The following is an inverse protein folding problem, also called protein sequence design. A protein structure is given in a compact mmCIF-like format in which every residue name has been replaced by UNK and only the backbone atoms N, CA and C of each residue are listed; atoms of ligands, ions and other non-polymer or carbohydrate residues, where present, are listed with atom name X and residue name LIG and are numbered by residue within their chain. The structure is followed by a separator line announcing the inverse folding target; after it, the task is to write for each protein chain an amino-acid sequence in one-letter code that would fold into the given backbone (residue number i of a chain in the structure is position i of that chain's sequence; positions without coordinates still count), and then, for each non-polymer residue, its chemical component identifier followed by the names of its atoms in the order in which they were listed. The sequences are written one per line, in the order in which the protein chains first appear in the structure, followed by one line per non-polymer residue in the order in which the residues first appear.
data_IF_267887989266
#
_entry.id   IF_267887989266
#
_cell.length_a   1.000
_cell.length_b   1.000
_cell.length_c   1.000
_cell.angle_alpha   90.00
_cell.angle_beta   90.00
_cell.angle_gamma   90.00
#
_symmetry.space_group_name_H-M   'P 1'
#
loop_
_entity.id
_entity.type
_entity.pdbx_description
1 polymer ?
#
# COMPACT_ATOMS: atom_id res chain seq x y z
N UNK A 1 3.94 0.08 -36.69
CA UNK A 1 3.16 0.14 -35.47
C UNK A 1 1.58 0.82 -36.11
N UNK A 2 0.81 -0.64 -36.25
CA UNK A 2 -0.44 -0.21 -36.37
C UNK A 2 -1.12 0.94 -36.43
N UNK A 3 -2.43 1.02 -36.55
CA UNK A 3 -3.11 2.61 -36.27
C UNK A 3 -3.80 2.27 -35.12
N UNK A 4 -4.42 0.81 -34.50
CA UNK A 4 -4.85 0.43 -33.38
C UNK A 4 -3.65 0.41 -32.11
N UNK A 5 -2.63 -0.54 -32.44
CA UNK A 5 -1.56 0.15 -31.43
C UNK A 5 -1.38 1.08 -31.24
N UNK A 6 -1.06 2.11 -31.83
CA UNK A 6 -1.03 3.67 -31.54
C UNK A 6 -2.23 4.34 -30.32
N UNK A 7 -3.24 3.97 -30.74
CA UNK A 7 -4.49 3.94 -30.45
C UNK A 7 -4.31 3.94 -28.82
N UNK A 8 -4.45 2.23 -29.16
CA UNK A 8 -4.37 1.77 -27.40
C UNK A 8 -3.19 2.03 -26.38
N UNK A 9 -1.80 2.46 -27.03
CA UNK A 9 -0.87 3.41 -26.02
C UNK A 9 -1.53 4.45 -25.95
N UNK A 10 -1.39 5.45 -26.82
CA UNK A 10 -2.61 6.90 -26.29
C UNK A 10 -3.64 6.45 -25.20
N UNK A 11 -4.25 5.49 -25.07
CA UNK A 11 -5.63 5.44 -23.87
C UNK A 11 -4.93 5.08 -23.12
N UNK A 12 -3.72 4.24 -23.01
CA UNK A 12 -2.97 3.51 -21.70
C UNK A 12 -2.23 4.61 -21.33
N UNK A 13 -1.44 5.77 -21.81
CA UNK A 13 -0.62 7.18 -21.47
C UNK A 13 -1.96 8.18 -20.60
N UNK A 14 -3.48 8.26 -21.54
CA UNK A 14 -4.56 9.27 -20.56
C UNK A 14 -4.78 8.24 -19.65
N UNK A 15 -5.14 6.91 -19.21
CA UNK A 15 -5.41 6.07 -17.99
C UNK A 15 -4.47 6.74 -16.86
N UNK A 16 -3.14 6.27 -17.09
CA UNK A 16 -2.46 6.74 -16.00
C UNK A 16 -1.96 7.97 -16.06
N UNK A 17 -2.09 9.15 -16.23
CA UNK A 17 -2.06 10.37 -16.19
C UNK A 17 -3.73 10.84 -15.41
N UNK A 18 -5.03 10.22 -16.04
CA UNK A 18 -5.88 10.19 -14.99
C UNK A 18 -5.38 9.89 -13.34
N UNK A 19 -5.23 8.28 -13.00
CA UNK A 19 -4.60 8.20 -12.00
C UNK A 19 -3.91 9.00 -11.19
N UNK A 20 -2.86 9.45 -11.72
CA UNK A 20 -1.51 10.35 -10.94
C UNK A 20 -2.50 11.58 -10.89
N UNK A 21 -3.66 12.28 -11.82
CA UNK A 21 -4.70 13.46 -10.87
C UNK A 21 -5.11 13.09 -9.98
N UNK A 22 -5.87 11.64 -9.54
CA UNK A 22 -6.96 11.38 -8.86
C UNK A 22 -6.20 11.04 -7.83
N UNK A 23 -5.08 10.74 -7.17
CA UNK A 23 -4.06 10.61 -6.97
C UNK A 23 -3.93 11.80 -5.66
N UNK A 24 -3.08 12.86 -6.87
CA UNK A 24 -2.53 14.08 -6.12
C UNK A 24 -4.15 14.76 -5.55
N UNK A 25 -5.12 14.30 -6.77
CA UNK A 25 -6.13 15.72 -5.74
C UNK A 25 -6.88 14.58 -4.38
N UNK A 26 -6.75 12.97 -4.22
CA UNK A 26 -7.00 12.73 -2.90
C UNK A 26 -5.98 13.15 -1.57
N UNK A 27 -4.78 13.05 -2.32
CA UNK A 27 -3.88 13.77 -1.33
C UNK A 27 -4.45 15.37 -0.95
N UNK A 28 -3.93 16.08 -1.85
CA UNK A 28 -4.81 17.87 -1.36
C UNK A 28 -5.76 17.78 -0.69
N UNK A 29 -6.71 16.83 -1.14
CA UNK A 29 -8.11 16.90 -0.35
C UNK A 29 -8.36 16.72 0.92
N UNK A 30 -7.18 15.73 1.24
CA UNK A 30 -7.16 15.27 3.15
C UNK A 30 -6.49 16.36 3.57
N UNK A 31 -5.75 17.77 3.29
CA UNK A 31 -5.80 18.65 4.06
C UNK A 31 -4.11 18.14 5.09
N UNK A 32 -3.31 17.11 4.87
CA UNK A 32 -2.55 16.45 5.60
C UNK A 32 -1.73 17.72 6.58
N UNK A 33 -1.94 17.51 7.95
CA UNK A 33 -0.88 18.26 8.76
C UNK A 33 0.59 17.95 9.00
N UNK A 34 1.21 18.79 8.72
CA UNK A 34 3.18 18.54 8.97
C UNK A 34 3.50 17.31 9.33
N UNK A 35 2.89 17.03 10.57
CA UNK A 35 3.53 15.70 11.32
C UNK A 35 2.91 14.49 10.61
N UNK A 36 1.54 14.57 10.14
CA UNK A 36 0.87 13.48 9.41
C UNK A 36 1.94 13.23 8.02
N UNK A 37 2.89 13.93 7.67
CA UNK A 37 3.01 14.17 6.67
C UNK A 37 5.07 13.18 6.53
N UNK A 38 5.45 13.74 8.04
CA UNK A 38 6.39 13.30 8.51
C UNK A 38 6.39 11.60 8.62
N UNK A 39 4.92 11.23 9.52
CA UNK A 39 5.09 9.95 10.13
C UNK A 39 4.65 8.98 8.21
N UNK A 40 4.10 9.71 7.19
CA UNK A 40 4.07 8.54 6.14
C UNK A 40 5.39 8.53 5.46
N UNK A 41 5.98 10.06 5.83
CA UNK A 41 7.31 9.64 4.94
C UNK A 41 8.59 8.52 5.83
N UNK A 42 7.98 8.44 7.05
CA UNK A 42 8.70 7.27 8.09
C UNK A 42 8.18 5.91 7.76
N UNK A 43 7.06 5.85 7.72
CA UNK A 43 6.24 4.54 7.34
C UNK A 43 6.14 4.21 5.66
N UNK A 44 6.43 4.55 5.07
CA UNK A 44 7.18 4.37 3.49
C UNK A 44 8.26 4.21 3.50
N UNK A 45 9.47 4.64 4.30
CA UNK A 45 10.74 4.42 4.59
C UNK A 45 11.00 2.80 5.17
N UNK A 46 9.89 2.75 5.96
CA UNK A 46 10.31 1.15 6.54
C UNK A 46 9.88 0.46 5.59
N UNK A 47 8.25 0.85 4.93
CA UNK A 47 7.71 -0.67 3.71
C UNK A 47 8.84 -0.59 2.40
N UNK A 48 9.37 0.44 2.36
CA UNK A 48 10.57 0.13 1.50
C UNK A 48 11.92 -0.48 1.79
N UNK A 49 12.20 0.09 3.04
CA UNK A 49 13.31 -0.84 3.57
C UNK A 49 12.78 -2.37 4.28
N UNK A 50 12.03 -2.69 4.29
CA UNK A 50 11.27 -4.33 4.54
C UNK A 50 11.50 -5.07 3.47
N UNK A 51 11.21 -4.00 2.11
CA UNK A 51 11.10 -5.07 1.00
C UNK A 51 12.21 -5.33 0.15
N UNK A 52 13.03 -4.52 -0.18
CA UNK A 52 14.35 -4.44 -1.02
C UNK A 52 15.05 -5.39 -0.58
N UNK A 53 15.43 -5.74 0.47
CA UNK A 53 15.86 -6.83 0.69
C UNK A 53 15.76 -8.20 0.50
N UNK A 54 14.08 -7.80 0.26
CA UNK A 54 13.41 -9.45 -0.20
C UNK A 54 12.87 -9.19 -1.52
N UNK A 55 13.06 -8.16 -2.30
CA UNK A 55 12.99 -7.65 -3.83
C UNK A 55 13.78 -9.20 -4.53
N UNK A 56 14.10 -10.00 -3.68
CA UNK A 56 15.35 -11.02 -5.17
C UNK A 56 14.68 -12.26 -4.37
N UNK A 57 13.31 -12.08 -3.63
CA UNK A 57 12.81 -13.33 -3.62
C UNK A 57 10.95 -12.90 -3.90
N UNK A 58 10.83 -13.45 -5.51
CA UNK A 58 9.46 -13.18 -5.80
C UNK A 58 8.47 -13.39 -5.13
N UNK A 59 7.31 -12.33 -5.04
CA UNK A 59 6.63 -12.70 -3.99
C UNK A 59 6.33 -11.87 -2.85
N UNK A 60 7.57 -12.49 -2.23
CA UNK A 60 8.04 -12.02 -0.44
C UNK A 60 7.96 -10.28 -0.50
N UNK A 61 6.33 -9.53 -0.73
CA UNK A 61 6.80 -8.10 -0.51
C UNK A 61 6.05 -7.93 0.78
N UNK A 62 7.58 -7.46 1.89
CA UNK A 62 7.19 -7.22 3.40
C UNK A 62 6.15 -5.29 3.19
N UNK A 63 6.45 -5.01 2.43
CA UNK A 63 5.82 -3.70 2.14
C UNK A 63 4.54 -3.65 2.60
N UNK A 64 3.27 -4.78 1.82
CA UNK A 64 2.17 -4.93 2.07
C UNK A 64 1.26 -4.75 3.78
N UNK A 65 2.34 -5.57 4.42
CA UNK A 65 2.29 -5.77 5.59
C UNK A 65 2.11 -4.60 6.22
N UNK A 66 3.30 -3.53 6.35
CA UNK A 66 3.61 -1.82 6.66
C UNK A 66 2.13 -1.34 6.28
N UNK A 67 2.08 -1.52 4.84
CA UNK A 67 1.09 -1.09 4.55
C UNK A 67 -0.92 -1.34 5.42
N UNK A 68 -0.72 -2.34 5.59
CA UNK A 68 -2.02 -3.02 6.09
C UNK A 68 -2.36 -2.57 7.59
N UNK A 69 -0.85 -2.31 8.26
CA UNK A 69 -1.01 -1.80 9.38
C UNK A 69 -1.28 -0.58 9.58
N UNK A 70 -0.31 0.03 8.53
CA UNK A 70 -0.59 1.60 8.80
C UNK A 70 -2.48 2.46 7.95
N UNK A 71 -3.04 1.03 7.35
CA UNK A 71 -4.29 1.69 7.62
C UNK A 71 -5.15 1.22 8.53
N UNK A 72 -4.99 0.04 9.08
CA UNK A 72 -5.35 -0.65 10.72
C UNK A 72 -5.29 0.56 11.69
N UNK A 73 -4.04 1.59 11.85
CA UNK A 73 -3.79 1.88 12.94
C UNK A 73 -3.97 3.58 12.89
N UNK A 74 -3.57 4.16 11.65
CA UNK A 74 -3.70 5.65 11.68
C UNK A 74 -4.64 5.85 10.49
N UNK A 75 -5.45 4.79 9.53
CA UNK A 75 -6.57 5.00 9.11
C UNK A 75 -6.71 5.27 7.70
N UNK A 76 -7.95 4.90 6.87
CA UNK A 76 -8.11 4.77 5.54
C UNK A 76 -7.25 5.76 4.71
N UNK A 77 -6.93 7.30 5.05
CA UNK A 77 -6.41 7.75 4.25
C UNK A 77 -4.78 7.93 4.42
N UNK A 78 -4.11 7.16 5.96
CA UNK A 78 -2.61 7.09 5.56
C UNK A 78 -2.06 6.08 4.91
N UNK A 79 -3.35 5.16 4.82
CA UNK A 79 -2.94 3.69 4.92
C UNK A 79 -2.74 3.58 3.10
N UNK A 80 -3.98 4.47 2.87
CA UNK A 80 -3.91 5.12 1.29
C UNK A 80 -2.87 5.34 0.77
N UNK A 81 -2.54 6.54 1.18
CA UNK A 81 -1.31 7.61 0.64
C UNK A 81 -0.07 6.74 0.91
N UNK A 82 0.16 5.96 2.41
CA UNK A 82 1.47 5.11 2.01
C UNK A 82 1.23 3.76 1.30
N UNK A 83 0.02 3.65 1.02
CA UNK A 83 0.82 2.62 -0.52
C UNK A 83 1.04 3.09 -1.91
N UNK A 84 0.43 3.79 -1.71
CA UNK A 84 0.61 4.64 -2.67
C UNK A 84 1.92 5.28 -3.55
N UNK A 85 2.72 5.88 -1.83
CA UNK A 85 3.99 6.52 -1.94
C UNK A 85 4.95 5.17 -1.94
N UNK A 86 4.60 4.05 -0.74
CA UNK A 86 5.87 3.36 -1.28
C UNK A 86 5.81 2.49 -2.44
N UNK A 87 4.84 2.04 -3.07
CA UNK A 87 4.85 2.20 -4.72
C UNK A 87 5.87 2.98 -5.03
N UNK A 88 5.81 4.09 -5.36
CA UNK A 88 6.43 5.09 -6.06
C UNK A 88 8.09 5.03 -5.72
N UNK A 89 8.28 5.30 -4.44
CA UNK A 89 9.63 5.11 -3.73
C UNK A 89 10.39 4.24 -4.30
N UNK A 90 9.42 2.60 -3.76
CA UNK A 90 10.39 1.04 -4.54
C UNK A 90 10.86 1.17 -5.77
N UNK A 91 9.74 2.17 -6.31
CA UNK A 91 10.23 1.48 -8.32
C UNK A 91 11.39 2.89 -8.05
N UNK A 92 11.35 4.12 -7.58
CA UNK A 92 12.50 4.81 -7.69
C UNK A 92 14.05 4.12 -7.57
N UNK A 93 13.99 3.09 -6.81
CA UNK A 93 15.02 1.99 -6.51
C UNK A 93 15.10 0.64 -7.52
N UNK A 94 13.84 0.24 -8.19
CA UNK A 94 13.73 -1.02 -8.54
C UNK A 94 13.51 -0.67 -10.32
N UNK A 95 13.73 0.71 -10.44
CA UNK A 95 13.21 1.06 -12.10
C UNK A 95 11.80 1.36 -11.93
N UNK A 96 11.29 2.30 -12.75
CA UNK A 96 10.17 3.20 -12.82
C UNK A 96 9.66 2.31 -14.22
N UNK A 97 8.47 2.30 -14.32
CA UNK A 97 7.38 1.44 -15.11
C UNK A 97 6.52 1.44 -15.63
N UNK A 98 5.75 1.25 -16.36
CA UNK A 98 4.26 1.20 -16.69
C UNK A 98 3.18 0.55 -15.33
N UNK A 99 3.87 -0.44 -14.96
CA UNK A 99 3.50 -1.47 -13.40
C UNK A 99 3.39 -0.40 -12.45
N UNK A 100 4.38 0.51 -12.45
CA UNK A 100 4.19 1.62 -11.13
C UNK A 100 3.23 2.09 -10.50
N UNK A 101 2.24 2.48 -11.70
CA UNK A 101 0.98 3.39 -11.22
C UNK A 101 0.04 2.32 -11.03
N UNK A 102 -0.51 0.91 -11.67
CA UNK A 102 -0.93 -0.62 -11.11
C UNK A 102 -0.73 -0.63 -9.66
N UNK A 103 0.59 -0.88 -9.26
CA UNK A 103 1.42 -1.40 -8.06
C UNK A 103 0.65 0.00 -6.67
N UNK A 104 0.93 1.10 -7.32
CA UNK A 104 0.13 2.44 -6.53
C UNK A 104 -1.08 2.20 -6.27
N UNK A 105 -2.27 2.43 -7.43
CA UNK A 105 -3.22 1.70 -6.93
C UNK A 105 -3.85 -0.03 -6.23
N UNK A 106 -2.84 -0.89 -6.25
CA UNK A 106 -3.04 -1.75 -5.71
C UNK A 106 -2.42 -1.69 -4.20
N UNK A 107 -1.64 -1.29 -3.89
CA UNK A 107 -1.12 -0.84 -2.29
C UNK A 107 -2.07 -0.21 -1.84
N UNK A 108 -2.19 1.02 -2.52
CA UNK A 108 -3.24 1.99 -1.92
C UNK A 108 -4.38 1.63 -2.11
N UNK A 109 -5.16 0.83 -2.40
CA UNK A 109 -6.28 0.52 -2.29
C UNK A 109 -6.65 -0.69 -1.09
N UNK A 110 -5.10 -1.42 -1.06
CA UNK A 110 -5.13 -2.22 -0.22
C UNK A 110 -4.81 -1.57 1.33
N UNK A 111 -4.20 -0.13 1.42
CA UNK A 111 -3.66 0.21 2.57
C UNK A 111 -5.04 0.64 3.13
N UNK A 112 -6.12 1.34 1.57
CA UNK A 112 -7.24 2.16 2.35
C UNK A 112 -8.24 1.00 2.88
N UNK A 113 -8.63 -0.21 2.65
CA UNK A 113 -9.27 -1.33 2.81
C UNK A 113 -8.78 -1.65 4.00
N UNK A 114 -7.72 -1.85 4.20
CA UNK A 114 -7.68 -2.03 5.82
C UNK A 114 -7.97 -1.33 6.73
N UNK A 115 -7.86 -0.14 6.51
CA UNK A 115 -8.58 1.19 7.27
C UNK A 115 -9.74 1.30 7.35
N UNK A 116 -10.27 1.03 6.37
CA UNK A 116 -11.68 0.58 6.64
C UNK A 116 -12.36 -0.32 7.26
N UNK A 117 -11.83 -1.49 7.27
CA UNK A 117 -11.72 -2.96 8.03
C UNK A 117 -10.88 -3.14 9.28
N UNK A 118 -10.43 -1.90 9.82
CA UNK A 118 -9.59 -2.16 10.86
C UNK A 118 -10.69 -2.80 12.37
N UNK A 119 -11.28 -2.61 12.58
CA UNK A 119 -12.40 -2.95 13.81
C UNK A 119 -12.49 -4.32 13.23
N UNK A 120 -12.47 -4.88 12.35
CA UNK A 120 -12.41 -6.59 12.04
C UNK A 120 -11.37 -7.10 11.83
N UNK A 121 -10.17 -6.89 11.44
CA UNK A 121 -8.48 -7.03 11.49
C UNK A 121 -8.23 -6.96 12.76
N UNK A 122 -9.06 -6.44 13.94
CA UNK A 122 -8.68 -7.12 15.02
C UNK A 122 -8.52 -8.54 15.58
N UNK A 123 -9.48 -9.46 14.86
CA UNK A 123 -9.61 -10.76 14.66
C UNK A 123 -8.56 -11.33 13.52
N UNK A 124 -7.89 -12.37 14.26
CA UNK A 124 -6.67 -13.06 14.10
C UNK A 124 -6.92 -13.99 12.54
N UNK A 125 -8.06 -14.40 12.66
CA UNK A 125 -8.92 -15.51 11.04
C UNK A 125 -9.12 -14.42 10.19
N UNK A 126 -9.68 -12.94 10.71
CA UNK A 126 -10.38 -11.92 9.54
C UNK A 126 -8.80 -11.34 8.75
N UNK A 127 -7.52 -11.00 9.76
CA UNK A 127 -6.50 -10.45 9.68
C UNK A 127 -6.13 -11.15 8.63
N UNK A 128 -5.66 -12.42 8.91
CA UNK A 128 -4.71 -13.48 8.13
C UNK A 128 -5.62 -13.50 6.77
N UNK A 129 -7.15 -14.15 6.71
CA UNK A 129 -7.64 -14.15 5.32
C UNK A 129 -7.97 -12.85 4.52
N UNK A 130 -7.39 -11.32 5.25
CA UNK A 130 -8.06 -10.29 4.39
C UNK A 130 -6.47 -10.08 3.81
N UNK A 131 -5.27 -10.44 4.52
CA UNK A 131 -3.65 -10.46 3.94
C UNK A 131 -3.91 -11.29 2.58
N UNK A 132 -4.20 -12.50 2.48
CA UNK A 132 -3.83 -13.49 1.89
C UNK A 132 -4.84 -12.99 0.62
N UNK A 133 -6.24 -12.88 0.61
CA UNK A 133 -6.88 -12.40 -0.17
C UNK A 133 -6.01 -10.97 -1.15
N UNK A 134 -5.92 -10.01 -0.48
CA UNK A 134 -5.03 -8.84 -0.97
C UNK A 134 -3.85 -8.94 -1.96
N UNK A 135 -3.07 -10.30 -1.42
CA UNK A 135 -1.95 -10.71 -2.21
C UNK A 135 -2.20 -11.36 -3.36
N UNK A 136 -3.75 -12.04 -3.95
CA UNK A 136 -4.54 -12.26 -4.96
C UNK A 136 -4.37 -10.72 -5.68
N UNK A 137 -5.28 -9.99 -5.14
CA UNK A 137 -5.82 -8.84 -5.70
C UNK A 137 -4.77 -7.70 -6.13
N UNK A 138 -3.55 -7.87 -5.06
CA UNK A 138 -2.67 -7.05 -5.68
C UNK A 138 -2.15 -7.53 -7.09
N UNK A 139 -1.82 -8.99 -7.07
CA UNK A 139 -1.09 -9.51 -8.17
C UNK A 139 -2.25 -9.02 -9.67
N UNK A 140 -3.34 -9.29 -9.43
CA UNK A 140 -4.68 -9.05 -10.40
C UNK A 140 -4.48 -7.54 -10.70
N UNK A 141 -4.62 -6.91 -9.79
CA UNK A 141 -4.31 -5.09 -10.37
C UNK A 141 -3.16 -4.67 -11.21
N UNK A 142 -1.78 -5.70 -10.63
CA UNK A 142 -0.65 -5.53 -11.30
C UNK A 142 -0.48 -6.05 -12.73
N UNK A 143 -1.46 -7.14 -12.83
CA UNK A 143 -1.02 -8.09 -14.16
C UNK A 143 -1.73 -7.75 -15.55
N UNK A 144 -3.24 -6.46 -14.76
CA UNK A 144 -3.53 -6.22 -15.93
C UNK A 144 -2.38 -4.63 -16.71
N UNK A 145 -1.52 -4.38 -16.16
CA UNK A 145 -0.72 -3.50 -16.71
C UNK A 145 0.03 -4.41 -17.84
N UNK A 146 0.12 -5.86 -17.60
CA UNK A 146 0.67 -6.83 -18.81
C UNK A 146 -0.15 -6.79 -20.08
N UNK A 147 -1.59 -6.41 -19.87
CA UNK A 147 -2.19 -6.79 -21.16
C UNK A 147 -2.15 -5.75 -21.97
N UNK A 148 -1.61 -4.31 -21.78
CA UNK A 148 -1.30 -3.23 -23.04
C UNK A 148 -0.53 -4.18 -24.11
N UNK A 149 0.35 -4.51 -23.47
CA UNK A 149 1.90 -5.46 -24.19
C UNK A 149 1.33 -6.59 -25.14
N UNK A 150 -0.08 -7.31 -24.74
CA UNK A 150 -0.36 -8.65 -25.38
C UNK A 150 -0.56 -8.47 -26.99
N UNK A 151 0.74 -9.02 -27.95
CA UNK A 151 -0.08 -8.91 -29.24
C UNK A 151 -1.36 -9.14 -29.71
N UNK A 152 -2.41 -9.68 -28.84
CA UNK A 152 -3.64 -10.10 -28.93
C UNK A 152 -4.26 -10.04 -27.87
N UNK A 153 -5.25 -9.15 -27.42
CA UNK A 153 -6.16 -9.42 -26.25
C UNK A 153 -7.32 -10.22 -27.02
N UNK A 154 -7.03 -11.43 -25.74
CA UNK A 154 -8.98 -12.67 -26.23
C UNK A 154 -8.45 -13.10 -24.72
N UNK A 155 -9.59 -14.10 -24.57
CA UNK A 155 -9.80 -14.62 -23.58
C UNK A 155 -8.97 -15.66 -23.01
N UNK A 156 -8.08 -16.34 -23.71
CA UNK A 156 -7.12 -17.18 -23.77
C UNK A 156 -5.86 -16.74 -23.18
N UNK A 157 -5.34 -15.76 -23.80
CA UNK A 157 -4.25 -14.69 -23.54
C UNK A 157 -4.15 -14.03 -22.04
N UNK A 158 -5.73 -13.68 -21.83
CA UNK A 158 -5.66 -12.88 -20.14
C UNK A 158 -5.49 -13.73 -19.33
N UNK A 159 -6.40 -14.82 -19.50
CA UNK A 159 -6.47 -16.09 -18.24
C UNK A 159 -5.07 -16.36 -18.54
N UNK A 160 -3.71 -16.63 -19.61
CA UNK A 160 -2.86 -17.50 -19.57
C UNK A 160 -2.06 -16.42 -18.69
N UNK A 161 -1.95 -15.14 -18.34
CA UNK A 161 -1.38 -14.12 -17.61
C UNK A 161 -1.62 -13.95 -16.15
N UNK A 162 -2.66 -14.03 -16.20
CA UNK A 162 -3.09 -14.48 -14.56
C UNK A 162 -3.35 -16.07 -14.17
N UNK A 163 -2.48 -16.94 -15.09
CA UNK A 163 -2.54 -18.32 -14.89
C UNK A 163 -0.75 -18.00 -14.48
N UNK A 164 0.05 -17.40 -15.38
CA UNK A 164 1.43 -17.61 -15.11
C UNK A 164 1.50 -16.68 -13.71
N UNK A 165 0.98 -15.81 -13.27
CA UNK A 165 0.95 -15.10 -12.35
C UNK A 165 0.99 -15.63 -10.86
N UNK A 166 0.01 -16.47 -11.32
CA UNK A 166 -0.72 -16.77 -10.02
C UNK A 166 0.05 -17.94 -8.72
N UNK A 167 1.61 -18.57 -9.18
CA UNK A 167 2.25 -18.56 -7.72
C UNK A 167 2.57 -17.58 -7.24
N UNK A 168 2.62 -16.58 -8.44
CA UNK A 168 3.31 -15.20 -7.08
C UNK A 168 2.52 -14.75 -6.17
N UNK A 169 1.16 -14.61 -6.88
CA UNK A 169 0.29 -14.08 -6.17
C UNK A 169 -0.15 -14.95 -4.86
N UNK A 170 -0.03 -16.58 -4.95
CA UNK A 170 -0.29 -17.39 -3.94
C UNK A 170 1.01 -17.14 -2.85
N UNK A 171 2.26 -16.88 -2.98
CA UNK A 171 3.38 -16.66 -2.63
C UNK A 171 3.18 -15.35 -1.58
N UNK A 172 2.77 -14.15 -2.41
CA UNK A 172 2.65 -12.68 -1.47
C UNK A 172 0.89 -13.00 -1.06
N UNK A 173 0.17 -13.85 -0.48
CA UNK A 173 -0.82 -14.26 -0.25
C UNK A 173 -0.29 -14.61 1.48
N UNK A 174 0.29 -15.88 1.03
CA UNK A 174 0.92 -16.53 2.26
C UNK A 174 1.96 -15.53 3.13
N UNK A 175 3.01 -15.06 2.19
CA UNK A 175 3.55 -14.08 3.26
C UNK A 175 2.84 -13.08 3.84
N UNK A 176 1.96 -12.07 3.20
CA UNK A 176 0.75 -11.14 4.03
C UNK A 176 0.29 -12.16 5.23
N UNK A 177 -0.55 -12.89 5.38
CA UNK A 177 -1.13 -13.98 5.95
C UNK A 177 0.00 -14.11 7.15
N UNK A 178 1.28 -14.70 6.85
CA UNK A 178 2.64 -14.85 7.78
C UNK A 178 2.66 -13.88 8.91
N UNK A 179 3.07 -12.67 8.10
CA UNK A 179 3.39 -11.55 8.60
C UNK A 179 2.31 -11.40 9.50
N UNK A 180 1.33 -11.01 9.25
CA UNK A 180 -0.20 -10.65 9.90
C UNK A 180 -0.16 -11.07 10.83
N UNK A 181 -0.46 -12.82 11.14
CA UNK A 181 -0.58 -13.69 12.13
C UNK A 181 0.21 -13.27 13.34
N UNK A 182 2.04 -13.58 12.65
CA UNK A 182 2.85 -13.52 13.17
C UNK A 182 3.44 -12.01 14.33
N UNK A 183 3.38 -10.93 13.31
CA UNK A 183 4.10 -9.64 13.41
C UNK A 183 3.21 -8.30 14.04
N UNK A 184 1.76 -8.99 13.79
CA UNK A 184 0.78 -7.64 14.15
C UNK A 184 0.70 -7.46 15.46
N UNK A 185 0.90 -7.90 16.56
CA UNK A 185 1.07 -7.67 17.75
C UNK A 185 1.70 -6.77 18.51
N UNK A 186 2.69 -6.98 17.64
CA UNK A 186 4.26 -6.24 18.10
C UNK A 186 4.23 -5.03 17.76
N UNK A 187 3.99 -5.39 16.12
CA UNK A 187 3.93 -3.87 15.12
C UNK A 187 2.62 -2.88 15.65
N UNK A 188 1.59 -3.47 16.16
CA UNK A 188 0.79 -2.72 16.48
C UNK A 188 1.20 -1.79 17.48
N UNK A 189 1.59 -2.75 19.10
CA UNK A 189 2.54 -1.49 19.93
C UNK A 189 3.31 -0.58 19.49
N UNK A 190 4.23 -0.75 18.27
CA UNK A 190 4.79 0.43 17.90
C UNK A 190 4.36 1.08 17.14
N UNK A 191 3.31 0.92 16.83
CA UNK A 191 2.64 1.89 15.71
C UNK A 191 1.69 2.69 16.40
N UNK A 192 0.76 2.29 17.16
CA UNK A 192 -0.08 2.93 18.48
C UNK A 192 0.69 3.94 18.82
N UNK A 193 2.42 3.44 19.68
CA UNK A 193 2.76 4.50 20.32
C UNK A 193 3.30 5.19 19.50
N UNK A 194 3.83 5.30 18.51
CA UNK A 194 3.88 6.24 16.72
C UNK A 194 2.84 7.35 17.26
N UNK A 195 1.56 6.88 16.90
CA UNK A 195 0.50 7.65 16.74
C UNK A 195 0.46 8.63 17.77
N UNK A 196 0.13 7.74 19.02
CA UNK A 196 0.14 8.78 20.40
C UNK A 196 1.17 9.41 20.28
N UNK A 197 2.05 9.84 19.94
CA UNK A 197 3.07 10.85 20.20
C UNK A 197 2.83 11.77 19.07
N UNK A 198 2.85 11.60 18.23
CA UNK A 198 2.72 12.47 16.46
C UNK A 198 1.59 12.99 16.43
N UNK A 199 0.95 12.37 16.37
CA UNK A 199 -0.75 12.34 15.61
C UNK A 199 -1.55 13.24 16.60
N UNK A 200 -1.59 12.59 18.06
CA UNK A 200 -2.25 12.80 19.13
C UNK A 200 -2.03 13.08 20.17
N UNK A 201 -1.42 13.80 20.06
CA UNK A 201 0.31 14.31 21.41
C UNK A 201 -1.15 14.72 22.54
N UNK A 202 -1.23 13.51 23.60
CA UNK A 202 -2.11 14.04 24.67
C UNK A 202 -1.59 15.12 25.13
N UNK A 203 -1.94 16.05 25.80
CA UNK A 203 -1.75 17.34 26.33
C UNK A 203 -1.54 17.07 28.20
N UNK A 204 -0.97 16.15 28.41
CA UNK A 204 0.24 15.61 29.88
C UNK A 204 0.95 16.81 30.27
N UNK A 205 1.32 17.94 29.91
CA UNK A 205 2.29 18.84 29.94
C UNK A 205 1.86 19.91 30.38
N UNK A 206 0.50 20.48 30.59
CA UNK A 206 0.36 21.96 30.81
C UNK A 206 -0.22 21.99 32.64
N UNK A 207 -1.54 20.67 32.43
CA UNK A 207 -1.54 20.62 34.24
C UNK A 207 -0.40 20.39 35.05
N UNK A 208 0.85 20.04 34.73
CA UNK A 208 1.47 19.69 35.63
C UNK A 208 2.15 20.88 36.23
N UNK A 209 2.54 21.87 34.94
CA UNK A 209 3.11 22.99 35.00
C UNK A 209 2.34 24.31 35.86
N UNK A 210 1.37 23.95 35.90
CA UNK A 210 0.07 25.15 36.68
C UNK A 210 0.37 25.09 37.73
N UNK A 211 0.15 23.30 38.80
CA UNK A 211 0.37 22.72 39.94
C UNK A 211 1.73 23.29 40.69
N UNK A 212 2.72 23.79 40.05
CA UNK A 212 4.24 24.24 40.57
C UNK A 212 4.37 25.60 40.51
N UNK A 213 3.27 26.70 39.73
CA UNK A 213 3.58 27.91 39.69
C UNK A 213 2.87 28.51 40.64
N UNK A 214 1.94 27.75 40.89
CA UNK A 214 0.31 27.85 42.38
C UNK A 214 1.22 27.59 43.51
N UNK A 215 2.40 27.22 43.98
CA UNK A 215 3.36 26.80 45.45
C UNK A 215 4.64 27.95 45.11
#
# INVERSE_FOLDING_TARGET
MDFLTLISWIMFIILIIGIIIGVFKIFESSKPRVENLVLIAILVAISVMGTIPTAALPGVQAASFIIIMTGIIFGRETGFITGVLTALVMDMFLGLGYWTVFQMIGWGLMGLTAGIFSSRLENIYLRGAFGFIWGFFYGWITDISMLAFLSTVNLNSVLGVFAVSAPFDLIHGITNLILLVLLYGIFKRIFTRARDKFVFPTRQNSATKKKSLDK
#
